data_IF_622615244203
#
_entry.id   IF_622615244203
#
_cell.length_a   1.000
_cell.length_b   1.000
_cell.length_c   1.000
_cell.angle_alpha   90.00
_cell.angle_beta   90.00
_cell.angle_gamma   90.00
#
_symmetry.space_group_name_H-M   'P 1'
#
loop_
_entity.id
_entity.type
_entity.pdbx_description
1 polymer ?
#
# COMPACT_ATOMS: atom_id res chain seq x y z
N UNK A 1 14.79 -2.17 -39.14
CA UNK A 1 14.98 -3.54 -38.47
C UNK A 1 14.10 -4.05 -38.51
N UNK A 2 14.34 -5.95 -38.37
CA UNK A 2 13.33 -6.65 -38.05
C UNK A 2 12.89 -6.77 -36.76
N UNK A 3 13.74 -6.05 -35.87
CA UNK A 3 12.93 -6.24 -34.23
C UNK A 3 11.99 -5.84 -34.33
N UNK A 4 12.13 -4.00 -34.72
CA UNK A 4 10.99 -3.19 -34.27
C UNK A 4 9.39 -3.96 -34.84
N UNK A 5 9.14 -4.79 -35.44
CA UNK A 5 8.30 -4.92 -36.46
C UNK A 5 7.60 -5.79 -35.30
N UNK A 6 8.46 -6.58 -34.10
CA UNK A 6 7.69 -7.45 -33.46
C UNK A 6 6.55 -6.68 -31.89
N UNK A 7 6.73 -5.39 -31.92
CA UNK A 7 6.50 -4.47 -31.15
C UNK A 7 5.26 -3.51 -32.04
N UNK A 8 4.15 -4.26 -32.43
CA UNK A 8 2.90 -4.00 -33.21
C UNK A 8 1.78 -3.43 -32.45
N UNK A 9 1.63 -3.90 -31.20
CA UNK A 9 0.68 -3.38 -29.80
C UNK A 9 0.97 -1.83 -29.49
N UNK A 10 0.02 -1.18 -28.93
CA UNK A 10 0.44 -0.22 -28.39
C UNK A 10 0.99 0.20 -27.14
N UNK A 11 -0.22 0.17 -26.19
CA UNK A 11 0.38 0.18 -24.60
C UNK A 11 -0.77 -0.56 -23.14
N UNK A 12 0.15 -1.27 -22.46
CA UNK A 12 0.17 -1.80 -21.66
C UNK A 12 -0.12 -1.25 -19.96
N UNK A 13 -0.74 -1.60 -18.99
CA UNK A 13 -0.44 -1.33 -17.63
C UNK A 13 -0.04 -2.53 -16.95
N UNK A 14 1.33 -2.59 -15.93
CA UNK A 14 1.14 -3.65 -15.46
C UNK A 14 1.35 -3.24 -14.01
N UNK A 15 0.00 -4.33 -13.25
CA UNK A 15 0.12 -3.86 -11.40
C UNK A 15 0.76 -4.16 -10.73
N UNK A 16 2.08 -4.10 -9.88
CA UNK A 16 2.78 -4.55 -9.72
C UNK A 16 2.41 -5.19 -7.75
N UNK A 17 1.82 -6.04 -7.42
CA UNK A 17 1.06 -5.58 -5.99
C UNK A 17 1.76 -6.82 -5.25
N UNK A 18 1.76 -6.18 -4.00
CA UNK A 18 2.23 -7.37 -2.90
C UNK A 18 1.66 -8.62 -2.88
N UNK A 19 0.67 -9.00 -2.88
CA UNK A 19 -0.48 -10.38 -3.12
C UNK A 19 -0.66 -10.35 -1.70
N UNK A 20 -1.98 -11.28 -1.84
CA UNK A 20 -2.66 -11.47 -0.27
C UNK A 20 -2.64 -12.93 -0.60
N UNK A 21 -3.37 -13.82 0.48
CA UNK A 21 -3.99 -15.27 0.65
C UNK A 21 -5.25 -15.61 0.98
N UNK A 22 -5.47 -13.97 1.81
CA UNK A 22 -6.80 -13.68 2.20
C UNK A 22 -7.63 -13.25 1.73
N UNK A 23 -7.37 -12.28 1.08
CA UNK A 23 -7.80 -10.97 0.42
C UNK A 23 -7.69 -10.68 -0.90
N UNK A 24 -7.28 -11.54 -1.43
CA UNK A 24 -7.21 -11.45 -3.16
C UNK A 24 -7.47 -10.70 -4.44
N UNK A 25 -8.80 -11.00 -3.63
CA UNK A 25 -10.01 -10.44 -4.81
C UNK A 25 -10.17 -9.14 -4.65
N UNK A 26 -9.84 -8.65 -3.41
CA UNK A 26 -9.05 -6.73 -3.46
C UNK A 26 -8.31 -6.01 -4.44
N UNK A 27 -7.32 -6.86 -4.97
CA UNK A 27 -5.85 -6.75 -6.06
C UNK A 27 -6.81 -6.56 -7.45
N UNK A 28 -8.04 -7.79 -7.46
CA UNK A 28 -8.54 -7.99 -8.57
C UNK A 28 -9.87 -7.12 -9.25
N UNK A 29 -10.55 -6.66 -7.78
CA UNK A 29 -11.23 -5.10 -7.92
C UNK A 29 -10.78 -4.40 -8.21
N UNK A 30 -9.14 -4.17 -7.82
CA UNK A 30 -8.57 -2.71 -8.22
C UNK A 30 -8.18 -2.74 -9.35
N UNK A 31 -7.69 -4.30 -10.07
CA UNK A 31 -7.35 -4.59 -11.75
C UNK A 31 -8.91 -3.60 -12.24
N UNK A 32 -9.55 -4.67 -12.10
CA UNK A 32 -11.21 -4.48 -12.98
C UNK A 32 -11.36 -2.40 -12.49
N UNK A 33 -10.98 -1.96 -11.51
CA UNK A 33 -11.13 -0.24 -11.38
C UNK A 33 -10.24 0.01 -12.56
N UNK A 34 -8.84 -0.31 -12.77
CA UNK A 34 -8.07 0.24 -13.58
C UNK A 34 -8.27 -0.14 -15.15
N UNK A 35 -8.70 -1.32 -15.07
CA UNK A 35 -9.69 -1.66 -16.54
C UNK A 35 -10.63 -0.97 -17.07
N UNK A 36 -11.32 -0.30 -16.28
CA UNK A 36 -12.47 0.63 -16.09
C UNK A 36 -12.19 2.09 -16.78
N UNK A 37 -10.96 2.27 -15.98
CA UNK A 37 -10.31 4.08 -16.07
C UNK A 37 -9.71 3.92 -17.64
N UNK A 38 -9.12 3.21 -17.79
CA UNK A 38 -8.27 3.20 -18.86
C UNK A 38 -9.07 2.23 -19.83
N UNK A 39 -10.26 2.71 -20.91
CA UNK A 39 -10.44 1.51 -21.66
C UNK A 39 -9.61 1.22 -23.14
N UNK A 40 -9.69 0.13 -23.19
CA UNK A 40 -8.51 -0.48 -24.51
C UNK A 40 -6.62 -0.28 -23.93
N UNK A 41 -6.61 -0.24 -22.97
CA UNK A 41 -5.45 -0.47 -22.53
C UNK A 41 -5.78 -1.82 -21.92
N UNK A 42 -4.66 -2.65 -22.34
CA UNK A 42 -4.67 -4.32 -20.93
C UNK A 42 -4.18 -3.82 -19.99
N UNK A 43 -4.78 -4.56 -18.85
CA UNK A 43 -4.00 -4.40 -17.34
C UNK A 43 -3.64 -5.93 -17.14
N UNK A 44 -2.12 -6.02 -16.61
CA UNK A 44 -1.66 -7.33 -16.35
C UNK A 44 -1.73 -6.98 -14.77
N UNK A 45 -2.02 -7.95 -13.89
CA UNK A 45 -1.01 -8.07 -12.42
C UNK A 45 -0.06 -8.80 -12.06
N UNK A 46 0.95 -8.55 -11.23
CA UNK A 46 1.80 -9.04 -11.14
C UNK A 46 1.96 -9.13 -9.52
N UNK A 47 2.60 -10.26 -8.70
CA UNK A 47 2.86 -10.32 -7.79
C UNK A 47 4.51 -10.37 -6.72
N UNK A 48 4.58 -9.69 -5.54
CA UNK A 48 6.01 -9.41 -5.52
C UNK A 48 6.14 -10.32 -4.36
N UNK A 49 5.18 -11.00 -3.55
CA UNK A 49 5.48 -11.88 -2.35
C UNK A 49 5.81 -13.77 -3.17
N UNK A 50 6.74 -13.66 -2.84
CA UNK A 50 7.29 -15.39 -3.84
C UNK A 50 6.37 -16.39 -2.50
N UNK A 51 6.02 -15.53 -1.34
CA UNK A 51 5.09 -16.41 -0.09
C UNK A 51 3.79 -16.79 -0.56
N UNK A 52 3.24 -15.54 -0.91
CA UNK A 52 2.14 -15.35 -1.46
C UNK A 52 2.02 -15.99 -2.50
N UNK A 53 2.67 -15.97 -3.85
CA UNK A 53 2.76 -16.50 -4.59
C UNK A 53 2.50 -18.19 -5.00
N UNK A 54 3.44 -18.94 -3.71
CA UNK A 54 3.70 -20.65 -3.50
C UNK A 54 2.72 -21.00 -2.46
N UNK A 55 1.35 -19.95 -1.98
CA UNK A 55 0.77 -20.84 -0.99
C UNK A 55 -0.44 -20.41 -2.03
N UNK A 56 -0.87 -19.67 -2.65
CA UNK A 56 -1.58 -19.66 -3.90
C UNK A 56 -1.62 -20.76 -5.09
N UNK A 57 -0.70 -21.01 -5.25
CA UNK A 57 -0.10 -22.13 -5.98
C UNK A 57 -0.65 -23.37 -5.88
N UNK A 58 -0.33 -23.55 -4.38
CA UNK A 58 -0.74 -24.57 -3.27
C UNK A 58 -2.44 -25.18 -3.44
N UNK A 59 -2.54 -24.27 -3.65
CA UNK A 59 -4.73 -23.60 -3.79
C UNK A 59 -4.93 -23.95 -5.38
N UNK A 60 -3.72 -24.00 -6.13
CA UNK A 60 -3.96 -24.14 -7.79
C UNK A 60 -4.56 -22.71 -8.79
N UNK A 61 -4.24 -21.86 -7.79
CA UNK A 61 -4.23 -20.17 -8.53
C UNK A 61 -3.05 -19.62 -8.62
N UNK A 62 -2.80 -19.93 -10.16
CA UNK A 62 -1.15 -19.31 -10.30
C UNK A 62 -0.89 -17.80 -10.68
N UNK A 63 -0.01 -17.13 -9.74
CA UNK A 63 0.27 -15.74 -9.95
C UNK A 63 1.75 -15.81 -10.60
N UNK A 64 2.11 -14.74 -11.27
CA UNK A 64 3.50 -14.51 -11.40
C UNK A 64 3.76 -12.84 -11.01
N UNK A 65 5.51 -13.14 -11.04
CA UNK A 65 5.90 -12.06 -10.26
C UNK A 65 6.08 -11.05 -11.37
N UNK A 66 6.75 -9.87 -11.36
CA UNK A 66 6.84 -8.83 -11.81
C UNK A 66 7.90 -8.54 -13.26
N UNK A 67 9.22 -9.61 -12.93
CA UNK A 67 9.72 -9.88 -14.18
C UNK A 67 9.21 -11.11 -14.97
N UNK A 68 8.41 -12.51 -14.55
CA UNK A 68 7.56 -13.37 -15.58
C UNK A 68 6.42 -12.17 -16.00
N UNK A 69 5.71 -11.24 -15.52
CA UNK A 69 4.82 -10.29 -16.34
C UNK A 69 5.26 -9.75 -17.20
N UNK A 70 6.56 -8.78 -17.03
CA UNK A 70 7.43 -8.14 -17.87
C UNK A 70 7.36 -8.66 -19.35
N UNK A 71 8.34 -10.06 -18.91
CA UNK A 71 8.63 -10.74 -20.09
C UNK A 71 7.13 -11.42 -21.32
N UNK A 72 6.41 -11.34 -20.47
CA UNK A 72 4.96 -12.37 -20.82
C UNK A 72 4.59 -10.21 -22.06
N UNK A 73 4.37 -9.07 -21.33
CA UNK A 73 3.95 -7.94 -22.12
C UNK A 73 5.17 -8.12 -23.37
N UNK A 74 6.44 -7.53 -22.73
CA UNK A 74 7.29 -7.66 -24.05
C UNK A 74 6.80 -8.59 -24.84
N UNK A 75 7.13 -10.01 -24.88
CA UNK A 75 6.60 -11.47 -26.15
C UNK A 75 5.42 -10.91 -26.74
N UNK A 76 4.76 -10.29 -25.99
CA UNK A 76 3.19 -10.17 -26.61
C UNK A 76 3.59 -8.62 -27.63
N UNK A 77 4.60 -7.90 -27.84
CA UNK A 77 4.70 -6.85 -28.39
C UNK A 77 4.18 -5.40 -28.03
N UNK A 78 4.15 -5.25 -27.07
CA UNK A 78 3.74 -3.75 -26.15
C UNK A 78 5.19 -2.72 -26.84
N UNK A 79 4.88 -1.63 -27.60
CA UNK A 79 5.47 -0.83 -27.75
C UNK A 79 6.30 0.09 -26.53
N UNK A 80 5.30 0.13 -25.03
CA UNK A 80 4.97 0.58 -24.13
C UNK A 80 4.79 0.49 -22.93
N UNK A 81 4.63 0.16 -21.87
CA UNK A 81 4.28 0.28 -20.76
C UNK A 81 4.29 0.58 -19.61
N UNK A 82 3.43 0.99 -18.26
CA UNK A 82 3.35 1.63 -17.36
C UNK A 82 3.43 0.06 -16.16
N UNK A 83 4.85 0.30 -15.30
CA UNK A 83 4.65 -0.85 -13.98
C UNK A 83 4.22 0.24 -13.01
N UNK A 84 2.80 0.24 -12.55
CA UNK A 84 2.72 0.46 -11.19
C UNK A 84 2.89 0.13 -10.15
N UNK A 85 3.50 0.73 -9.25
CA UNK A 85 3.64 0.46 -7.63
C UNK A 85 2.40 0.22 -6.96
N UNK A 86 1.72 -0.62 -6.73
CA UNK A 86 0.46 -0.76 -5.36
C UNK A 86 1.19 -1.14 -4.43
N UNK A 87 2.10 -0.14 -3.93
CA UNK A 87 2.36 0.36 -2.37
C UNK A 87 2.12 1.30 -1.44
N UNK A 88 2.24 1.36 -0.20
CA UNK A 88 2.13 2.80 0.50
C UNK A 88 3.03 3.24 0.42
N UNK A 89 4.32 2.55 0.38
CA UNK A 89 5.67 3.51 0.87
C UNK A 89 6.80 3.26 -0.44
N UNK A 90 7.43 4.20 -0.11
CA UNK A 90 8.80 4.44 -1.35
C UNK A 90 9.68 2.96 -0.77
N UNK A 91 9.59 2.26 -0.01
CA UNK A 91 10.18 1.20 0.59
C UNK A 91 10.87 0.11 -0.38
N UNK A 92 11.71 -0.94 0.53
CA UNK A 92 11.99 -2.22 -0.55
C UNK A 92 11.71 -2.40 -1.87
N UNK A 93 10.12 -2.82 -1.61
CA UNK A 93 9.05 -3.30 -1.99
C UNK A 93 9.19 -2.56 -3.77
N UNK A 94 9.35 -0.94 -3.46
CA UNK A 94 9.61 -0.34 -4.31
C UNK A 94 10.67 0.12 -5.18
N UNK A 95 11.98 0.22 -4.37
CA UNK A 95 13.31 -0.05 -4.85
C UNK A 95 13.06 -0.99 -5.63
N UNK A 96 13.13 -2.67 -5.07
CA UNK A 96 13.08 -3.61 -6.04
C UNK A 96 13.00 -3.62 -7.52
N UNK A 97 11.13 -2.82 -7.80
CA UNK A 97 10.06 -2.82 -8.65
C UNK A 97 11.18 -1.54 -9.61
N UNK A 98 11.46 -0.40 -9.29
CA UNK A 98 12.65 0.19 -9.88
C UNK A 98 13.66 -0.60 -10.26
N UNK A 99 14.13 -1.10 -9.55
CA UNK A 99 15.55 -2.23 -9.95
C UNK A 99 14.82 -3.15 -11.52
N UNK A 100 13.78 -3.65 -11.34
CA UNK A 100 13.32 -4.63 -12.20
C UNK A 100 13.30 -3.78 -13.77
N UNK A 101 12.33 -2.49 -13.17
CA UNK A 101 11.86 -2.19 -14.22
C UNK A 101 13.64 -1.13 -15.28
N UNK A 102 14.05 -0.88 -14.53
CA UNK A 102 15.44 -0.27 -15.08
C UNK A 102 16.41 -1.88 -15.60
N UNK A 103 16.60 -2.91 -15.00
CA UNK A 103 17.31 -3.41 -15.58
C UNK A 103 16.68 -4.43 -16.86
N UNK A 104 15.31 -4.21 -16.96
CA UNK A 104 14.70 -4.65 -17.45
C UNK A 104 14.59 -3.35 -19.05
N UNK A 105 14.50 -2.66 -18.93
CA UNK A 105 14.91 -1.38 -19.85
C UNK A 105 15.96 -1.81 -20.81
N UNK A 106 17.08 -2.44 -19.97
CA UNK A 106 18.13 -2.33 -20.80
C UNK A 106 18.14 -3.57 -21.75
N UNK A 107 17.58 -4.23 -22.43
CA UNK A 107 17.61 -5.62 -23.09
C UNK A 107 16.31 -5.61 -23.38
N UNK A 108 14.95 -4.74 -23.47
CA UNK A 108 13.96 -4.27 -24.24
C UNK A 108 14.05 -3.25 -24.83
N UNK A 109 12.99 -3.26 -26.67
CA UNK A 109 13.27 -2.23 -26.75
C UNK A 109 11.55 -2.04 -26.95
N UNK A 110 11.16 -1.61 -25.84
CA UNK A 110 9.26 -1.02 -25.25
C UNK A 110 10.32 -0.16 -24.31
N UNK A 111 9.53 1.02 -24.50
CA UNK A 111 9.64 2.42 -23.20
C UNK A 111 8.72 2.17 -22.38
N UNK A 112 9.48 1.81 -21.45
CA UNK A 112 8.89 1.69 -19.77
C UNK A 112 8.66 2.55 -18.73
N UNK A 113 7.71 2.79 -18.34
CA UNK A 113 7.83 3.91 -17.24
C UNK A 113 7.25 2.98 -15.98
N UNK A 114 7.40 3.70 -14.56
CA UNK A 114 6.93 3.16 -13.63
C UNK A 114 6.14 4.65 -12.35
N UNK A 115 5.44 4.09 -11.68
CA UNK A 115 4.50 5.22 -11.05
C UNK A 115 5.40 4.98 -9.75
N UNK A 116 4.88 6.17 -8.91
CA UNK A 116 5.46 6.53 -7.55
C UNK A 116 4.51 5.21 -6.50
N UNK A 117 4.88 4.93 -5.28
CA UNK A 117 3.68 4.46 -4.42
C UNK A 117 2.54 5.34 -3.71
N UNK A 118 1.74 4.99 -3.38
CA UNK A 118 0.70 5.92 -2.57
C UNK A 118 1.06 7.08 -1.84
N UNK A 119 2.03 7.30 -0.65
CA UNK A 119 2.79 8.02 0.10
C UNK A 119 3.83 8.64 -0.31
N UNK A 120 4.26 9.17 -1.37
CA UNK A 120 5.04 9.92 -2.10
C UNK A 120 5.15 11.30 -2.15
N UNK A 121 4.42 11.81 -2.45
CA UNK A 121 4.74 13.11 -3.06
C UNK A 121 3.83 14.17 -1.54
N UNK A 122 4.82 15.05 -1.04
CA UNK A 122 4.42 15.72 0.03
C UNK A 122 2.95 16.51 0.46
N UNK A 123 2.25 16.90 -0.62
CA UNK A 123 1.25 17.44 -0.82
C UNK A 123 0.10 16.17 -0.91
N UNK A 124 0.32 15.51 -1.86
CA UNK A 124 -0.86 14.22 -2.00
C UNK A 124 -1.12 13.47 -0.52
N UNK A 125 0.50 13.30 0.19
CA UNK A 125 0.36 12.54 1.23
C UNK A 125 -0.55 13.71 2.12
N UNK A 126 -0.18 14.71 2.47
CA UNK A 126 -1.09 15.31 3.61
C UNK A 126 -2.23 15.35 3.56
N UNK A 127 -2.50 15.64 2.44
CA UNK A 127 -3.97 15.73 1.44
C UNK A 127 -4.96 14.52 2.03
N UNK A 128 -4.23 13.38 1.83
CA UNK A 128 -4.89 12.02 1.75
C UNK A 128 -5.13 11.78 3.45
N UNK A 129 -3.50 11.87 4.43
CA UNK A 129 -3.63 11.72 5.64
C UNK A 129 -4.98 12.52 6.34
N UNK A 130 -4.34 13.95 6.03
CA UNK A 130 -5.88 14.59 6.74
C UNK A 130 -7.74 14.35 6.39
N UNK A 131 -7.62 13.48 5.12
CA UNK A 131 -9.21 13.29 5.09
C UNK A 131 -9.06 11.52 5.47
N UNK A 132 -8.12 11.11 5.54
CA UNK A 132 -8.29 9.78 6.57
C UNK A 132 -8.64 10.02 7.93
N UNK A 133 -7.45 10.90 8.65
CA UNK A 133 -7.95 10.86 9.84
C UNK A 133 -9.05 11.25 10.37
N UNK A 134 -9.49 12.45 9.56
CA UNK A 134 -11.27 12.96 9.37
C UNK A 134 -12.25 12.26 9.47
N UNK A 135 -11.87 11.11 8.17
CA UNK A 135 -13.23 10.17 7.86
C UNK A 135 -12.99 9.23 9.66
N UNK A 136 -12.17 8.44 9.67
CA UNK A 136 -11.96 7.88 10.63
C UNK A 136 -12.73 8.49 12.50
N UNK A 137 -12.56 9.73 12.44
CA UNK A 137 -13.08 10.26 13.40
C UNK A 137 -14.08 10.66 13.12
N UNK A 138 -14.93 10.89 12.01
CA UNK A 138 -16.45 11.40 12.23
C UNK A 138 -17.23 11.28 12.91
N UNK A 139 -17.47 9.52 13.46
CA UNK A 139 -18.20 9.87 14.60
C UNK A 139 -17.75 9.88 16.31
N UNK A 140 -16.44 9.74 16.16
CA UNK A 140 -15.59 9.70 17.56
C UNK A 140 -14.87 10.75 17.55
N UNK A 141 -15.13 11.77 17.51
CA UNK A 141 -13.49 13.00 17.52
C UNK A 141 -12.51 12.98 18.55
N UNK A 142 -12.96 12.75 19.67
CA UNK A 142 -12.20 12.53 20.63
C UNK A 142 -11.29 11.11 20.70
N UNK A 143 -11.51 10.12 19.90
CA UNK A 143 -10.77 8.83 19.68
C UNK A 143 -8.93 9.06 19.95
N UNK A 144 -8.23 8.24 20.37
CA UNK A 144 -6.96 8.06 20.09
C UNK A 144 -6.59 7.13 18.80
N UNK A 145 -6.19 7.50 17.96
CA UNK A 145 -5.71 6.61 17.04
C UNK A 145 -4.58 5.68 17.18
N UNK A 146 -4.18 4.61 17.02
CA UNK A 146 -2.92 4.24 16.88
C UNK A 146 -3.07 3.63 15.56
N UNK A 147 -1.88 4.67 15.31
CA UNK A 147 -1.80 3.95 13.52
C UNK A 147 -0.95 2.89 13.32
N UNK A 148 -0.85 1.56 12.46
CA UNK A 148 0.41 0.39 12.71
C UNK A 148 0.78 0.67 10.91
N UNK A 149 1.74 1.24 10.86
CA UNK A 149 2.54 0.91 9.60
C UNK A 149 3.49 -0.72 9.56
N UNK A 150 3.71 -1.10 8.34
CA UNK A 150 4.49 -2.57 8.17
C UNK A 150 5.65 -2.16 9.16
N UNK A 151 6.41 -0.75 8.72
CA UNK A 151 7.50 -0.81 8.86
C UNK A 151 8.67 -1.33 7.93
N UNK A 152 9.70 -0.46 8.44
CA UNK A 152 11.54 -0.85 6.98
C UNK A 152 12.27 -1.63 8.22
N UNK A 153 12.69 -2.67 7.93
CA UNK A 153 13.24 -3.78 8.74
C UNK A 153 15.16 -3.08 8.76
N UNK A 154 14.88 -2.29 7.42
CA UNK A 154 16.56 -1.80 7.84
C UNK A 154 16.84 -0.67 7.41
N UNK A 155 16.80 0.57 9.10
CA UNK A 155 17.46 1.78 8.52
C UNK A 155 17.78 2.66 7.23
N UNK A 156 19.20 2.29 6.81
CA UNK A 156 19.73 2.78 5.56
C UNK A 156 18.67 2.18 4.21
N UNK A 157 17.47 2.26 4.37
CA UNK A 157 16.44 1.83 3.39
C UNK A 157 16.13 2.79 3.21
N UNK A 158 15.55 3.14 1.71
CA UNK A 158 15.12 4.06 1.08
C UNK A 158 13.72 4.08 1.33
N UNK A 159 12.94 5.31 1.64
CA UNK A 159 11.44 5.64 1.80
C UNK A 159 11.34 6.20 3.63
N UNK A 160 12.16 5.60 4.10
CA UNK A 160 12.10 6.13 5.67
C UNK A 160 11.58 7.50 6.20
N UNK A 161 12.08 7.98 5.42
CA UNK A 161 11.66 9.30 5.28
C UNK A 161 10.24 9.69 5.43
N UNK A 162 9.45 8.73 4.44
CA UNK A 162 8.55 9.35 3.82
C UNK A 162 7.24 8.48 5.05
N UNK A 163 7.96 7.55 5.82
CA UNK A 163 7.16 6.49 7.46
C UNK A 163 7.44 7.85 8.16
N UNK A 164 8.63 8.03 8.60
CA UNK A 164 8.92 9.18 9.20
C UNK A 164 7.77 10.78 9.15
N UNK A 165 8.14 11.29 7.68
CA UNK A 165 7.02 11.86 7.67
C UNK A 165 5.63 11.97 7.92
N UNK A 166 4.68 10.69 7.34
CA UNK A 166 3.78 10.41 7.79
C UNK A 166 3.61 10.16 9.32
N UNK A 167 4.31 9.77 9.89
CA UNK A 167 4.31 9.64 11.65
C UNK A 167 3.91 10.83 12.41
N UNK A 168 5.20 11.57 11.68
CA UNK A 168 5.47 13.08 12.30
C UNK A 168 3.99 13.78 11.55
N UNK A 169 3.12 13.74 10.67
CA UNK A 169 2.18 14.83 10.23
C UNK A 169 0.97 14.28 10.73
N UNK A 170 0.68 13.20 10.93
CA UNK A 170 -0.44 12.48 11.75
C UNK A 170 -0.22 12.81 13.12
N UNK A 171 0.35 13.23 13.90
CA UNK A 171 0.86 13.87 15.14
C UNK A 171 0.81 15.50 14.94
N UNK A 172 0.73 15.91 13.88
CA UNK A 172 0.71 17.38 14.36
C UNK A 172 -0.60 17.84 14.14
N UNK A 173 -1.81 17.20 13.06
CA UNK A 173 -3.01 17.10 13.00
C UNK A 173 -3.53 16.84 13.56
N UNK A 174 -3.43 16.02 14.86
CA UNK A 174 -4.28 15.92 15.82
C UNK A 174 -3.31 15.30 17.03
N UNK A 175 -2.68 15.70 18.11
CA UNK A 175 -2.40 15.40 19.24
C UNK A 175 -2.30 13.64 20.07
N UNK A 176 -3.90 13.15 19.86
CA UNK A 176 -4.34 12.07 19.43
C UNK A 176 -3.63 10.65 18.77
N UNK A 177 -3.09 11.63 17.40
CA UNK A 177 -2.37 10.42 16.71
C UNK A 177 -1.12 9.87 16.81
N UNK A 178 -0.79 8.45 17.86
CA UNK A 178 -0.01 7.71 18.02
C UNK A 178 0.13 7.22 16.99
N UNK A 179 1.95 6.30 16.18
CA UNK A 179 2.07 5.75 15.08
C UNK A 179 3.18 4.86 15.81
N UNK A 180 3.39 3.50 15.29
CA UNK A 180 3.81 2.69 15.28
C UNK A 180 4.14 1.47 14.28
N UNK A 181 5.17 1.19 14.40
CA UNK A 181 4.90 -0.31 13.03
C UNK A 181 4.94 -1.61 13.77
N UNK A 182 4.75 -2.77 12.78
CA UNK A 182 4.78 -3.73 13.21
C UNK A 182 6.18 -4.59 13.29
N UNK A 183 7.06 -4.36 12.48
CA UNK A 183 8.46 -4.45 12.82
C UNK A 183 9.22 -3.20 11.91
N UNK A 184 10.90 -2.92 12.03
CA UNK A 184 11.45 -2.29 11.78
C UNK A 184 11.41 -0.78 12.94
N UNK A 185 11.27 0.71 12.33
CA UNK A 185 12.16 1.50 13.02
C UNK A 185 11.29 1.69 14.37
N UNK A 186 10.27 1.51 14.33
CA UNK A 186 9.03 2.21 15.87
C UNK A 186 8.38 0.96 16.35
N UNK A 187 8.85 -0.71 16.55
CA UNK A 187 7.95 -1.80 15.99
C UNK A 187 7.29 -1.99 17.69
N UNK A 188 5.87 -1.55 17.29
CA UNK A 188 4.83 -2.03 18.51
C UNK A 188 5.49 -2.61 20.11
N UNK A 189 5.49 -3.82 20.31
CA UNK A 189 6.32 -5.00 21.32
C UNK A 189 7.30 -4.15 21.74
N UNK A 190 8.54 -3.55 20.65
CA UNK A 190 9.17 -3.18 21.37
C UNK A 190 9.01 -1.91 21.72
N UNK A 191 8.27 -0.58 21.74
CA UNK A 191 7.91 0.45 22.65
C UNK A 191 6.58 0.25 22.73
N UNK A 192 5.89 -0.73 23.58
CA UNK A 192 4.46 -0.69 23.53
C UNK A 192 4.47 0.17 25.25
N UNK A 193 5.25 0.33 26.15
CA UNK A 193 5.51 0.76 27.01
C UNK A 193 5.45 2.34 27.22
N UNK A 194 6.03 2.53 26.30
CA UNK A 194 6.06 4.30 25.81
C UNK A 194 4.81 4.61 25.05
N UNK A 195 3.95 3.87 24.28
CA UNK A 195 2.42 3.55 23.78
C UNK A 195 2.14 4.48 25.08
N UNK A 196 1.82 2.74 25.73
CA UNK A 196 1.03 2.65 27.16
C UNK A 196 1.25 4.24 27.79
N UNK A 197 2.31 4.55 28.07
CA UNK A 197 2.55 6.11 28.90
C UNK A 197 1.60 7.19 28.09
N UNK A 198 2.00 7.55 26.42
CA UNK A 198 1.05 8.38 26.07
C UNK A 198 -0.39 8.54 25.74
N UNK A 199 -1.02 6.82 25.50
CA UNK A 199 -2.13 6.69 25.73
C UNK A 199 -2.66 7.25 27.24
N UNK A 200 -1.95 7.12 28.06
CA UNK A 200 -2.40 7.00 29.87
C UNK A 200 -2.41 8.10 30.01
N UNK A 201 -1.40 9.29 29.53
CA UNK A 201 -1.66 10.67 29.36
C UNK A 201 -2.48 11.21 28.90
N UNK A 202 -2.87 11.00 27.39
CA UNK A 202 -4.00 11.23 27.11
C UNK A 202 -5.34 11.30 26.95
N UNK A 203 -5.54 10.46 28.00
CA UNK A 203 -6.71 9.85 28.61
C UNK A 203 -6.59 10.05 30.37
N UNK A 204 -5.52 10.96 30.73
CA UNK A 204 -6.18 10.63 32.15
C UNK A 204 -6.00 9.72 33.75
N UNK A 205 -5.43 8.59 32.60
CA UNK A 205 -5.49 7.33 33.34
C UNK A 205 -6.94 6.56 32.89
N UNK A 206 -7.92 7.28 32.20
CA UNK A 206 -9.51 6.77 31.87
C UNK A 206 -9.17 5.38 31.04
N UNK A 207 -9.49 4.20 32.34
CA UNK A 207 -9.90 3.12 31.30
C UNK A 207 -10.83 3.10 30.19
N UNK A 208 -11.66 3.33 30.44
CA UNK A 208 -12.76 4.03 29.74
C UNK A 208 -12.59 4.67 28.23
N UNK A 209 -11.50 5.29 27.93
CA UNK A 209 -11.14 6.17 26.96
C UNK A 209 -10.87 4.76 25.80
N UNK A 210 -11.90 5.37 24.68
CA UNK A 210 -11.61 5.01 23.18
C UNK A 210 -10.21 4.86 23.13
N UNK A 211 -9.42 4.24 22.11
CA UNK A 211 -8.48 4.00 21.38
C UNK A 211 -8.92 3.12 20.24
N UNK A 212 -8.66 3.35 18.91
CA UNK A 212 -8.91 2.66 17.88
C UNK A 212 -7.32 2.43 17.02
N UNK A 213 -6.85 0.98 16.68
CA UNK A 213 -6.01 0.51 16.14
C UNK A 213 -6.18 0.94 14.54
N UNK A 214 -5.54 1.12 13.57
CA UNK A 214 -5.56 1.95 12.95
C UNK A 214 -4.35 1.27 11.71
N UNK A 215 -4.67 -0.09 11.01
CA UNK A 215 -3.88 -0.65 10.17
C UNK A 215 -3.57 0.25 8.90
N UNK A 216 -2.61 0.91 8.47
CA UNK A 216 -2.21 1.39 7.44
C UNK A 216 -1.49 0.32 6.46
N UNK A 217 -2.47 -0.74 5.97
CA UNK A 217 -2.23 -1.44 4.78
C UNK A 217 -3.51 -1.43 3.71
N UNK A 218 -2.37 -1.66 2.78
CA UNK A 218 -3.53 -1.60 1.47
C UNK A 218 -4.39 -2.80 1.19
N UNK A 219 -4.52 -3.67 1.65
CA UNK A 219 -5.23 -4.86 1.78
C UNK A 219 -4.59 -5.28 2.78
N UNK A 220 -5.93 -6.05 3.51
CA UNK A 220 -5.76 -6.49 4.82
C UNK A 220 -5.52 -8.02 4.72
N UNK A 221 -4.60 -8.59 5.64
CA UNK A 221 -3.95 -10.09 4.90
C UNK A 221 -3.41 -10.56 7.08
N UNK A 222 -2.62 -11.50 6.46
CA UNK A 222 -2.13 -11.95 7.84
C UNK A 222 -2.15 -11.17 8.88
N UNK A 223 -1.01 -10.34 8.91
CA UNK A 223 -1.23 -9.29 9.71
C UNK A 223 -2.01 -8.67 10.28
N UNK A 224 -3.00 -8.37 9.51
CA UNK A 224 -4.30 -7.78 9.81
C UNK A 224 -5.44 -8.68 10.68
N UNK A 225 -5.33 -9.78 10.35
CA UNK A 225 -5.94 -11.02 11.24
C UNK A 225 -4.87 -11.77 12.80
N UNK A 226 -3.89 -11.47 12.22
CA UNK A 226 -3.27 -12.14 13.79
C UNK A 226 -2.55 -10.41 14.21
N UNK A 227 -1.43 -9.41 13.51
CA UNK A 227 -0.81 -8.74 15.00
C UNK A 227 -2.01 -7.98 14.73
N UNK A 228 -2.51 -7.11 14.33
CA UNK A 228 -3.72 -6.12 14.95
C UNK A 228 -4.62 -6.58 16.03
N UNK A 229 -5.19 -8.05 15.92
CA UNK A 229 -5.60 -8.01 17.34
C UNK A 229 -5.05 -8.49 18.17
N UNK A 230 -3.72 -8.80 18.26
CA UNK A 230 -2.73 -8.75 19.40
C UNK A 230 -2.28 -7.32 19.83
N UNK A 231 -2.27 -6.76 19.19
CA UNK A 231 -2.20 -5.45 19.64
C UNK A 231 -3.12 -4.70 20.01
N UNK A 232 -4.56 -4.78 19.98
CA UNK A 232 -5.74 -5.04 20.22
C UNK A 232 -5.96 -5.10 21.88
N UNK A 233 -5.64 -6.29 21.87
CA UNK A 233 -5.45 -7.18 23.04
C UNK A 233 -4.75 -6.67 24.14
N UNK A 234 -3.57 -6.16 23.69
CA UNK A 234 -2.14 -5.30 24.53
C UNK A 234 -3.16 -4.60 24.86
N UNK A 235 -3.24 -3.70 24.21
CA UNK A 235 -4.23 -2.01 24.36
C UNK A 235 -5.38 -2.36 25.39
N UNK A 236 -6.19 -3.37 25.01
CA UNK A 236 -7.36 -3.35 26.26
C UNK A 236 -7.13 -3.68 27.56
N UNK A 237 -6.20 -4.27 28.05
CA UNK A 237 -5.57 -4.49 28.84
C UNK A 237 -5.73 -3.11 29.64
N UNK A 238 -5.33 -1.56 29.47
CA UNK A 238 -5.20 -0.34 29.97
C UNK A 238 -6.60 0.47 29.75
N UNK A 239 -7.49 0.35 28.43
CA UNK A 239 -8.02 1.13 28.06
C UNK A 239 -8.88 0.27 27.37
N UNK A 240 -10.33 1.19 26.51
CA UNK A 240 -10.76 0.70 25.53
C UNK A 240 -10.62 0.70 24.54
N UNK A 241 -10.02 -0.47 23.75
CA UNK A 241 -9.12 -0.75 22.01
C UNK A 241 -10.19 -1.61 21.06
N UNK A 242 -10.22 -1.38 20.29
CA UNK A 242 -10.83 -2.07 19.23
C UNK A 242 -10.12 -1.70 17.67
N UNK A 243 -9.92 -2.02 16.62
CA UNK A 243 -9.73 -2.28 15.35
C UNK A 243 -10.58 -1.52 14.85
N UNK A 244 -10.09 -0.34 14.00
CA UNK A 244 -11.25 0.91 13.01
C UNK A 244 -11.91 0.01 12.08
N UNK A 245 -13.58 0.35 12.22
CA UNK A 245 -14.31 -0.54 11.27
C UNK A 245 -13.68 -0.17 10.05
N UNK A 246 -14.24 -0.82 8.99
CA UNK A 246 -14.13 -0.56 7.57
C UNK A 246 -15.03 0.87 6.97
N UNK A 247 -14.34 1.99 6.87
CA UNK A 247 -15.29 3.11 6.29
C UNK A 247 -15.20 2.88 4.42
N UNK A 248 -15.48 1.46 3.74
CA UNK A 248 -15.83 1.13 2.85
C UNK A 248 -16.93 0.38 2.84
N UNK A 249 -17.26 -0.38 2.26
CA UNK A 249 -18.43 -1.42 2.03
C UNK A 249 -17.55 -2.64 2.40
N UNK A 250 -16.14 -2.79 2.55
CA UNK A 250 -15.71 -3.79 2.86
C UNK A 250 -15.78 -4.42 4.57
N UNK A 251 -15.65 -5.73 4.62
CA UNK A 251 -15.97 -6.04 6.58
C UNK A 251 -14.57 -6.11 6.87
N UNK A 252 -13.47 -5.54 6.45
CA UNK A 252 -12.20 -4.97 6.91
C UNK A 252 -11.91 -4.00 6.41
N UNK A 253 -11.30 -2.71 7.34
CA UNK A 253 -10.17 -1.66 6.98
C UNK A 253 -8.69 -2.05 5.99
N UNK A 254 -9.28 -1.54 4.66
CA UNK A 254 -8.56 -1.76 3.85
C UNK A 254 -8.27 -0.23 2.82
N UNK A 255 -7.21 0.13 2.81
CA UNK A 255 -6.50 1.35 2.10
C UNK A 255 -7.38 1.35 0.38
N UNK A 256 -6.68 0.00 -0.44
CA UNK A 256 -7.27 0.14 -1.26
C UNK A 256 -8.46 -0.31 -1.79
N UNK A 257 -9.60 -0.53 -0.78
CA UNK A 257 -10.71 -0.41 -0.99
C UNK A 257 -11.57 1.48 -1.26
N UNK A 258 -10.70 2.15 -0.26
CA UNK A 258 -11.04 3.40 -0.09
C UNK A 258 -10.96 4.10 -2.20
N UNK A 259 -11.98 5.02 -2.12
CA UNK A 259 -11.86 5.81 -3.93
C UNK A 259 -10.71 6.79 -4.21
N UNK A 260 -10.51 7.37 -2.75
CA UNK A 260 -9.85 8.37 -3.11
C UNK A 260 -8.27 7.51 -2.93
N UNK A 261 -7.98 6.87 -2.60
CA UNK A 261 -6.79 5.51 -3.04
C UNK A 261 -6.77 5.40 -4.26
N UNK A 262 -7.82 4.89 -4.56
CA UNK A 262 -7.79 4.42 -6.81
C UNK A 262 -7.46 5.51 -6.93
N UNK A 263 -8.28 6.66 -6.64
CA UNK A 263 -7.88 7.56 -7.52
C UNK A 263 -6.28 7.85 -7.98
N UNK A 264 -5.69 8.39 -6.56
CA UNK A 264 -4.67 8.39 -6.91
C UNK A 264 -3.60 7.86 -7.58
N UNK A 265 -3.77 6.38 -7.49
CA UNK A 265 -3.12 5.46 -8.37
C UNK A 265 -3.61 6.07 -9.91
N UNK A 266 -4.96 5.89 -10.03
CA UNK A 266 -5.36 5.98 -11.87
C UNK A 266 -4.48 7.71 -11.96
N UNK A 267 -4.34 8.70 -11.37
CA UNK A 267 -4.11 9.79 -11.58
C UNK A 267 -2.17 9.68 -11.65
N UNK A 268 -1.36 8.47 -11.04
CA UNK A 268 -0.06 8.49 -11.01
C UNK A 268 0.15 7.68 -12.73
N UNK A 269 -1.13 6.88 -13.03
CA UNK A 269 -0.74 6.30 -13.97
C UNK A 269 -1.09 6.73 -15.37
N UNK A 270 -1.84 8.43 -15.19
CA UNK A 270 -2.46 8.70 -16.13
C UNK A 270 -1.50 9.76 -16.54
N UNK A 271 -0.26 10.32 -15.14
CA UNK A 271 0.85 11.11 -15.80
C UNK A 271 1.90 10.45 -16.14
N UNK A 272 1.98 9.67 -16.13
CA UNK A 272 3.04 8.46 -16.59
C UNK A 272 2.72 8.03 -18.34
N UNK A 273 1.48 8.21 -18.44
CA UNK A 273 1.19 7.64 -19.67
C UNK A 273 1.15 9.13 -21.03
N UNK A 274 0.74 10.16 -20.22
CA UNK A 274 1.46 11.59 -20.64
C UNK A 274 2.52 11.26 -21.28
N UNK A 275 3.31 11.21 -20.12
CA UNK A 275 5.06 11.21 -20.30
C UNK A 275 5.43 10.18 -21.54
N UNK A 276 4.44 9.46 -21.79
CA UNK A 276 4.91 8.49 -23.11
C UNK A 276 4.28 8.59 -24.43
N UNK A 277 3.17 9.72 -24.18
CA UNK A 277 3.22 10.20 -25.27
C UNK A 277 1.51 9.64 -25.51
N UNK A 278 1.36 8.98 -24.82
CA UNK A 278 -0.74 8.59 -24.93
C UNK A 278 -1.99 9.10 -24.25
#
# INVERSE_FOLDING_TARGET
MKRYRHYDKDTAIILSCFGSVIEQEKYLEFEKYIMNSFENIPVFTAFSSKMVIKELASKGEVYKNLPQVMADVDMQGFKRYIVVSVNIFPTDEHELLTRMVQGFSKFSLANIRYTNPLLFKTKETSNYLNQLDKKIRQDTPDIINLYIIHGVPVLNLGGLEAVNYTANFLKMINEKNITCSLEGEFPFFAIKDAIKRDILKLTNGNKSAKVQIVPMLLVSGNHYDKDMKEIAQEVSEYCDASIVPSITQDEKFNLLGQDEVREIFKESIQVELTKLGC
#
